data_IF_998555707604
#
_entry.id   IF_998555707604
#
_cell.length_a   1.000
_cell.length_b   1.000
_cell.length_c   1.000
_cell.angle_alpha   90.00
_cell.angle_beta   90.00
_cell.angle_gamma   90.00
#
_symmetry.space_group_name_H-M   'P 1'
#
loop_
_entity.id
_entity.type
_entity.pdbx_description
1 polymer ?
#
# COMPACT_ATOMS: atom_id res chain seq x y z
N UNK A 1 -8.30 14.82 18.37
CA UNK A 1 -7.12 14.49 17.53
C UNK A 1 -5.86 14.73 18.51
N UNK A 2 -5.64 15.86 19.24
CA UNK A 2 -4.80 16.27 19.97
C UNK A 2 -3.92 15.09 21.23
N UNK A 3 -5.14 15.23 22.13
CA UNK A 3 -5.21 14.09 23.28
C UNK A 3 -4.95 12.84 22.83
N UNK A 4 -5.49 12.82 21.44
CA UNK A 4 -5.27 11.08 20.92
C UNK A 4 -3.94 10.98 20.10
N UNK A 5 -2.88 11.82 19.82
CA UNK A 5 -1.69 11.65 19.07
C UNK A 5 -1.97 12.03 18.36
N UNK A 6 -2.93 12.67 17.32
CA UNK A 6 -3.54 12.30 15.89
C UNK A 6 -2.75 14.00 15.47
N UNK A 7 -1.22 14.21 15.35
CA UNK A 7 -0.39 15.13 14.74
C UNK A 7 0.95 15.05 14.24
N UNK A 8 1.11 15.58 13.00
CA UNK A 8 2.19 15.20 12.50
C UNK A 8 2.63 16.73 12.16
N UNK A 9 4.41 16.93 12.52
CA UNK A 9 4.94 18.57 12.47
C UNK A 9 4.07 18.97 13.37
N UNK A 10 3.76 18.87 14.38
CA UNK A 10 2.57 20.30 15.38
C UNK A 10 1.21 20.38 14.84
N UNK A 11 1.17 20.11 13.63
CA UNK A 11 -0.34 20.22 13.05
C UNK A 11 -1.11 18.86 13.19
N UNK A 12 -2.67 19.29 13.37
CA UNK A 12 -3.64 18.25 13.04
C UNK A 12 -3.45 17.50 11.71
N UNK A 13 -3.52 16.12 11.96
CA UNK A 13 -3.59 15.14 10.85
C UNK A 13 -4.74 15.06 9.73
N UNK A 14 -5.90 15.58 10.20
CA UNK A 14 -7.03 15.72 9.85
C UNK A 14 -7.83 16.91 10.55
N UNK A 15 -7.43 17.98 10.49
CA UNK A 15 -8.59 19.43 10.67
C UNK A 15 -9.72 19.30 10.22
N UNK A 16 -10.65 18.42 9.54
CA UNK A 16 -11.77 18.67 8.78
C UNK A 16 -12.62 17.12 9.23
N UNK A 17 -14.16 17.49 10.10
CA UNK A 17 -15.13 16.03 9.95
C UNK A 17 -15.85 15.96 8.63
N UNK A 18 -14.91 15.06 7.92
CA UNK A 18 -15.99 14.79 6.40
C UNK A 18 -15.38 13.00 6.44
N UNK A 19 -15.93 12.12 7.39
CA UNK A 19 -15.24 10.77 6.82
C UNK A 19 -15.85 10.63 6.13
N UNK A 20 -15.47 9.80 5.32
CA UNK A 20 -15.76 8.58 4.21
C UNK A 20 -16.34 7.60 4.78
N UNK A 21 -17.76 7.02 4.18
CA UNK A 21 -18.42 5.92 4.46
C UNK A 21 -18.67 4.93 3.52
N UNK A 22 -18.24 3.59 4.32
CA UNK A 22 -18.40 2.41 3.41
C UNK A 22 -19.04 1.66 3.69
N UNK A 23 -20.15 1.18 2.94
CA UNK A 23 -21.27 0.14 3.27
C UNK A 23 -20.57 -1.11 2.83
N UNK A 24 -21.44 -2.58 3.39
CA UNK A 24 -20.50 -3.65 3.12
C UNK A 24 -20.17 -4.64 2.21
N UNK A 25 -20.80 -3.73 1.49
CA UNK A 25 -20.86 -3.90 -0.05
C UNK A 25 -18.92 -3.10 -0.66
N UNK A 26 -19.41 -1.99 -0.38
CA UNK A 26 -17.85 -1.53 -1.04
C UNK A 26 -16.59 -1.94 -0.35
N UNK A 27 -16.93 -2.49 1.17
CA UNK A 27 -15.49 -2.75 1.70
C UNK A 27 -15.36 -3.98 1.07
N UNK A 28 -16.33 -5.25 0.88
CA UNK A 28 -15.78 -6.01 0.61
C UNK A 28 -15.26 -6.34 -0.60
N UNK A 29 -15.36 -5.36 -1.60
CA UNK A 29 -15.27 -5.11 -2.88
C UNK A 29 -13.92 -4.69 -3.00
N UNK A 30 -13.78 -3.70 -1.94
CA UNK A 30 -12.28 -2.77 -1.43
C UNK A 30 -11.52 -3.96 -1.24
N UNK A 31 -11.75 -4.46 -0.30
CA UNK A 31 -10.74 -5.73 0.11
C UNK A 31 -9.97 -6.40 -0.67
N UNK A 32 -11.64 -7.54 -1.66
CA UNK A 32 -11.10 -8.70 -2.27
C UNK A 32 -9.99 -7.72 -3.32
N UNK A 33 -10.60 -6.79 -4.23
CA UNK A 33 -9.22 -6.32 -5.20
C UNK A 33 -7.97 -5.89 -4.23
N UNK A 34 -7.87 -5.43 -2.92
CA UNK A 34 -6.73 -5.02 -2.35
C UNK A 34 -6.09 -6.19 -2.09
N UNK A 35 -6.11 -7.35 -1.75
CA UNK A 35 -5.81 -8.80 -1.44
C UNK A 35 -5.37 -9.19 -2.83
N UNK A 36 -6.65 -9.29 -3.82
CA UNK A 36 -5.56 -9.70 -4.71
C UNK A 36 -4.74 -8.75 -5.89
N UNK A 37 -4.19 -7.66 -5.60
CA UNK A 37 -3.33 -6.59 -5.56
C UNK A 37 -2.45 -6.94 -5.07
N UNK A 38 -2.29 -7.41 -3.80
CA UNK A 38 -1.25 -7.61 -3.37
C UNK A 38 -0.41 -9.12 -3.22
N UNK A 39 -1.02 -10.06 -3.55
CA UNK A 39 -0.50 -11.27 -4.72
C UNK A 39 -0.01 -10.92 -5.52
N UNK A 40 -0.62 -10.34 -6.63
CA UNK A 40 0.01 -9.85 -7.73
C UNK A 40 1.61 -9.42 -7.58
N UNK A 41 1.43 -8.23 -6.49
CA UNK A 41 2.44 -7.56 -6.48
C UNK A 41 3.92 -8.51 -5.71
N UNK A 42 3.04 -9.18 -5.22
CA UNK A 42 4.56 -10.47 -4.87
C UNK A 42 5.09 -11.45 -5.68
N UNK A 43 4.11 -11.96 -6.80
CA UNK A 43 4.34 -12.21 -7.91
C UNK A 43 5.37 -11.95 -8.70
N UNK A 44 5.05 -10.15 -9.13
CA UNK A 44 5.75 -9.48 -10.18
C UNK A 44 7.39 -9.17 -9.26
N UNK A 45 7.25 -9.12 -7.80
CA UNK A 45 8.63 -8.93 -7.41
C UNK A 45 9.16 -10.47 -7.57
N UNK A 46 9.27 -11.26 -7.29
CA UNK A 46 9.54 -12.75 -7.29
C UNK A 46 9.49 -13.42 -8.63
N UNK A 47 9.12 -12.68 -9.52
CA UNK A 47 9.10 -13.12 -10.86
C UNK A 47 10.51 -12.18 -11.58
N UNK A 48 10.34 -10.48 -10.85
CA UNK A 48 10.95 -10.00 -11.62
C UNK A 48 12.88 -10.61 -10.75
N UNK A 49 12.76 -10.69 -9.29
CA UNK A 49 13.86 -11.26 -9.14
C UNK A 49 14.96 -12.48 -9.73
N UNK A 50 13.87 -13.25 -10.82
CA UNK A 50 14.27 -14.79 -11.44
C UNK A 50 14.27 -14.21 -13.10
N UNK A 51 14.19 -13.34 -13.48
CA UNK A 51 14.26 -12.59 -15.37
C UNK A 51 14.39 -11.49 -14.93
N UNK A 52 15.78 -11.39 -16.07
CA UNK A 52 17.04 -10.49 -15.84
C UNK A 52 15.87 -9.51 -17.35
N UNK A 53 15.10 -9.82 -17.87
CA UNK A 53 14.08 -8.69 -18.73
C UNK A 53 13.31 -8.11 -18.23
N UNK A 54 12.30 -9.03 -16.92
CA UNK A 54 10.98 -8.28 -16.51
C UNK A 54 12.23 -7.35 -15.13
N UNK A 55 13.25 -7.76 -15.01
CA UNK A 55 14.42 -6.69 -13.96
C UNK A 55 14.53 -5.82 -14.68
N UNK A 56 14.85 -5.44 -15.78
CA UNK A 56 15.50 -4.28 -16.78
C UNK A 56 14.08 -3.60 -16.74
N UNK A 57 12.62 -4.01 -16.74
CA UNK A 57 12.19 -3.21 -16.94
C UNK A 57 11.49 -2.11 -15.75
N UNK A 58 12.22 -2.90 -14.57
CA UNK A 58 11.98 -2.10 -13.26
C UNK A 58 12.75 -0.75 -13.46
N UNK A 59 13.86 -0.10 -14.09
CA UNK A 59 14.59 0.32 -14.19
C UNK A 59 15.64 1.17 -13.05
N UNK A 60 15.63 -0.25 -12.47
CA UNK A 60 16.39 -0.07 -11.36
C UNK A 60 18.38 0.29 -12.08
N UNK A 61 19.13 0.90 -10.38
CA UNK A 61 20.53 1.10 -10.97
C UNK A 61 21.33 0.17 -10.83
N UNK A 62 22.10 0.28 -10.90
CA UNK A 62 23.25 -1.40 -10.56
C UNK A 62 23.13 -1.60 -9.08
N UNK A 63 23.33 -0.46 -8.14
CA UNK A 63 23.43 -0.49 -7.08
C UNK A 63 21.97 -0.88 -5.88
N UNK A 64 21.14 -0.66 -6.49
CA UNK A 64 19.35 -1.02 -6.10
C UNK A 64 19.48 -2.34 -6.72
N UNK A 65 19.84 -2.93 -7.78
CA UNK A 65 19.53 -4.18 -8.63
C UNK A 65 20.87 -5.41 -7.49
N UNK A 66 22.21 -4.50 -6.80
CA UNK A 66 22.91 -5.40 -5.85
C UNK A 66 21.90 -5.51 -4.76
N UNK A 67 21.47 -4.76 -3.79
CA UNK A 67 20.63 -4.43 -3.17
C UNK A 67 19.26 -5.46 -3.04
N UNK A 68 18.79 -5.65 -4.32
CA UNK A 68 17.71 -6.37 -4.17
C UNK A 68 17.76 -7.99 -4.44
N UNK A 69 19.20 -8.16 -4.80
CA UNK A 69 19.24 -9.62 -4.85
C UNK A 69 20.22 -10.39 -3.79
N UNK A 70 20.02 -9.32 -2.34
CA UNK A 70 20.76 -9.77 -1.20
C UNK A 70 19.61 -10.88 -0.96
N UNK A 71 19.92 -11.99 -0.20
CA UNK A 71 18.47 -12.88 0.27
C UNK A 71 18.07 -12.44 1.64
N UNK A 72 17.07 -11.80 2.00
CA UNK A 72 16.60 -11.49 2.99
C UNK A 72 16.68 -11.91 4.00
N UNK A 73 16.55 -13.04 3.45
CA UNK A 73 16.22 -14.81 4.90
C UNK A 73 14.97 -14.60 4.94
N UNK A 74 13.93 -14.38 4.29
CA UNK A 74 12.48 -14.73 4.39
C UNK A 74 11.62 -14.17 3.01
N UNK A 75 10.33 -15.14 3.00
CA UNK A 75 10.06 -15.49 1.14
C UNK A 75 9.07 -14.12 0.58
N UNK A 76 8.69 -13.10 2.01
CA UNK A 76 8.01 -12.24 1.17
C UNK A 76 8.49 -10.57 0.96
N UNK A 77 8.22 -10.40 -0.38
CA UNK A 77 8.70 -8.90 -0.63
C UNK A 77 8.59 -7.89 0.25
N UNK A 78 6.94 -7.78 0.25
CA UNK A 78 6.23 -6.42 0.80
C UNK A 78 5.25 -7.12 2.92
N UNK A 79 5.96 -6.94 3.62
CA UNK A 79 5.05 -6.80 4.86
C UNK A 79 3.97 -5.84 5.29
N UNK A 80 4.37 -5.02 4.56
CA UNK A 80 2.74 -4.02 4.78
C UNK A 80 2.81 -3.44 3.36
N UNK A 81 1.67 -3.28 2.90
CA UNK A 81 1.45 -2.24 2.20
C UNK A 81 0.34 -1.43 1.84
N UNK A 82 -0.07 -0.45 0.89
CA UNK A 82 -1.62 0.23 0.97
C UNK A 82 -1.80 0.52 -0.61
N UNK A 83 -2.89 0.06 -0.97
CA UNK A 83 -3.59 0.21 -2.16
C UNK A 83 -4.35 1.25 -2.08
N UNK A 84 -4.53 2.66 -2.66
CA UNK A 84 -4.97 3.93 -2.95
C UNK A 84 -6.28 4.11 -4.31
N UNK A 85 -7.33 4.16 -3.89
CA UNK A 85 -8.21 3.77 -4.51
C UNK A 85 -9.53 4.62 -4.35
N UNK A 86 -10.00 4.72 -5.68
CA UNK A 86 -11.34 5.78 -6.00
C UNK A 86 -12.29 4.90 -6.10
N UNK A 87 -13.14 4.81 -4.94
CA UNK A 87 -14.52 4.07 -4.79
C UNK A 87 -15.61 4.65 -5.57
N UNK A 88 -16.43 4.64 -6.23
CA UNK A 88 -17.35 4.94 -6.99
C UNK A 88 -18.85 3.84 -6.77
N UNK A 89 -19.92 4.57 -7.50
CA UNK A 89 -20.95 3.42 -6.56
C UNK A 89 -20.73 1.97 -8.06
N UNK A 90 -20.27 1.95 -9.59
CA UNK A 90 -20.27 1.24 -10.60
C UNK A 90 -18.76 0.64 -10.96
N UNK A 91 -17.71 1.50 -10.14
CA UNK A 91 -16.35 1.65 -10.23
C UNK A 91 -15.41 1.48 -8.98
N UNK A 92 -14.55 1.02 -9.00
CA UNK A 92 -13.43 0.37 -8.51
C UNK A 92 -11.94 0.96 -8.95
N UNK A 93 -11.16 2.38 -9.17
CA UNK A 93 -10.29 2.48 -9.53
C UNK A 93 -8.80 2.19 -8.27
N UNK A 94 -7.59 1.92 -8.92
CA UNK A 94 -6.42 2.44 -8.27
C UNK A 94 -5.51 3.17 -9.07
N UNK A 95 -5.08 4.27 -7.97
CA UNK A 95 -3.99 4.92 -8.58
C UNK A 95 -2.94 4.20 -8.12
N UNK A 96 -2.31 3.61 -7.20
CA UNK A 96 -1.11 3.41 -6.60
C UNK A 96 -1.13 1.88 -5.75
N UNK A 97 -0.26 1.19 -5.70
CA UNK A 97 0.03 -0.06 -5.22
C UNK A 97 1.22 0.46 -4.60
N UNK A 98 1.54 0.73 -2.89
CA UNK A 98 2.21 1.25 -2.29
C UNK A 98 2.92 0.23 -1.18
N UNK A 99 3.95 -0.50 -1.85
CA UNK A 99 4.31 -1.71 -1.68
C UNK A 99 5.61 -2.09 -0.63
N UNK A 100 6.17 -0.59 -0.20
CA UNK A 100 7.82 -0.97 0.62
C UNK A 100 7.01 -0.51 2.45
N UNK A 101 6.53 0.67 2.32
CA UNK A 101 6.52 1.65 3.60
C UNK A 101 5.09 2.33 3.36
N UNK A 102 4.04 2.11 3.52
CA UNK A 102 3.02 2.90 3.33
C UNK A 102 2.51 3.40 4.82
N UNK A 103 2.70 4.85 4.86
CA UNK A 103 1.93 5.58 5.72
C UNK A 103 0.73 5.06 5.87
N UNK A 104 -0.23 5.92 7.43
CA UNK A 104 -1.61 5.71 7.19
C UNK A 104 -2.19 4.46 8.64
N UNK A 105 -1.99 3.38 8.35
CA UNK A 105 -2.09 2.84 9.30
C UNK A 105 -2.26 3.40 10.91
N UNK A 106 -0.82 3.62 11.36
CA UNK A 106 -0.45 3.91 12.44
C UNK A 106 -1.59 5.55 13.22
N UNK A 107 -2.14 6.00 12.08
CA UNK A 107 -3.40 7.20 12.75
C UNK A 107 -5.05 6.81 12.04
N UNK A 108 -5.11 5.48 11.62
CA UNK A 108 -6.24 5.40 10.71
C UNK A 108 -7.51 4.83 11.82
N UNK A 109 -7.04 3.80 12.92
CA UNK A 109 -7.83 3.72 14.06
C UNK A 109 -8.59 4.69 14.65
N UNK A 110 -7.45 5.87 14.80
CA UNK A 110 -7.59 6.58 15.60
C UNK A 110 -8.60 8.15 15.03
N UNK A 111 -8.39 7.98 13.75
CA UNK A 111 -9.49 9.41 12.95
C UNK A 111 -10.69 8.40 13.18
N UNK A 112 -11.11 7.34 12.78
CA UNK A 112 -12.75 6.35 12.69
C UNK A 112 -12.92 6.70 14.01
N UNK A 113 -12.21 6.49 15.13
CA UNK A 113 -13.41 7.14 16.54
C UNK A 113 -13.27 8.34 17.22
#
# INVERSE_FOLDING_TARGET
MRARRLTFGGRLLCPFLRPFFLDSRDEARVKDAAETLWILGERVAQAALSDDTLLADLALSPDEIRLARIDPGYATASTAARADAFVLPDSLQFAEYNGESPAGAGYAQGLAE
#
